data_IF_484057352049
#
_entry.id   IF_484057352049
#
_cell.length_a   1.000
_cell.length_b   1.000
_cell.length_c   1.000
_cell.angle_alpha   90.00
_cell.angle_beta   90.00
_cell.angle_gamma   90.00
#
_symmetry.space_group_name_H-M   'P 1'
#
loop_
_entity.id
_entity.type
_entity.pdbx_description
1 polymer ?
#
# COMPACT_ATOMS: atom_id res chain seq x y z
N UNK A 1 13.38 -6.56 -27.75
CA UNK A 1 14.49 -6.72 -28.82
C UNK A 1 14.95 -7.80 -27.68
N UNK A 2 15.62 -8.51 -28.08
CA UNK A 2 15.92 -10.13 -27.51
C UNK A 2 16.95 -9.59 -26.67
N UNK A 3 17.03 -9.92 -24.98
CA UNK A 3 17.83 -9.56 -23.94
C UNK A 3 18.99 -9.79 -24.85
N UNK A 4 20.95 -9.41 -24.08
CA UNK A 4 22.05 -9.33 -24.07
C UNK A 4 22.35 -10.95 -23.25
N UNK A 5 22.91 -11.95 -23.72
CA UNK A 5 23.27 -13.23 -22.79
C UNK A 5 24.74 -12.78 -21.86
N UNK A 6 24.44 -12.40 -21.01
CA UNK A 6 25.56 -12.32 -20.33
C UNK A 6 26.20 -13.72 -19.82
N UNK A 7 25.61 -15.39 -20.12
CA UNK A 7 26.20 -16.32 -19.92
C UNK A 7 26.36 -17.62 -21.12
N UNK A 8 27.80 -17.77 -21.15
CA UNK A 8 27.91 -18.72 -22.05
C UNK A 8 28.25 -20.02 -21.85
N UNK A 9 27.88 -21.63 -22.49
CA UNK A 9 29.09 -22.85 -22.25
C UNK A 9 29.80 -23.08 -22.89
N UNK A 10 31.24 -23.18 -22.29
CA UNK A 10 32.15 -23.38 -22.80
C UNK A 10 32.18 -24.82 -23.65
N UNK A 11 33.51 -25.42 -23.48
CA UNK A 11 33.89 -26.94 -24.28
C UNK A 11 33.88 -27.28 -23.41
N UNK A 12 34.04 -27.42 -22.06
CA UNK A 12 33.96 -28.53 -20.90
C UNK A 12 32.50 -28.98 -20.54
N UNK A 13 31.65 -27.86 -21.38
CA UNK A 13 30.32 -27.37 -20.36
C UNK A 13 30.07 -27.08 -19.62
N UNK A 14 30.88 -26.32 -19.15
CA UNK A 14 30.99 -25.55 -18.08
C UNK A 14 29.86 -23.75 -18.14
N UNK A 15 29.47 -23.39 -17.82
CA UNK A 15 28.74 -22.12 -17.85
C UNK A 15 29.96 -21.40 -17.03
N UNK A 16 30.27 -20.09 -18.12
CA UNK A 16 31.09 -19.42 -18.25
C UNK A 16 30.90 -17.70 -18.41
N UNK A 17 31.17 -16.73 -17.97
CA UNK A 17 30.77 -15.27 -18.24
C UNK A 17 31.52 -14.63 -19.33
N UNK A 18 31.65 -13.68 -20.12
CA UNK A 18 32.14 -12.95 -20.84
C UNK A 18 33.50 -12.79 -20.49
N UNK A 19 33.78 -12.00 -18.99
CA UNK A 19 35.16 -11.95 -18.89
C UNK A 19 35.87 -12.76 -18.35
N UNK A 20 35.63 -14.34 -18.35
CA UNK A 20 36.38 -15.53 -17.99
C UNK A 20 37.18 -16.14 -19.45
N UNK A 21 37.08 -15.26 -20.60
CA UNK A 21 37.14 -16.49 -21.62
C UNK A 21 37.63 -15.21 -22.79
N UNK A 22 38.40 -15.59 -23.77
CA UNK A 22 39.03 -14.83 -24.65
C UNK A 22 38.14 -14.12 -25.70
N UNK A 23 38.38 -13.11 -26.41
CA UNK A 23 37.51 -11.74 -26.78
C UNK A 23 37.22 -12.54 -28.70
N UNK A 24 35.57 -12.06 -28.48
CA UNK A 24 35.09 -12.65 -29.87
C UNK A 24 35.25 -14.19 -30.22
N UNK A 25 35.37 -14.74 -31.31
CA UNK A 25 35.22 -15.73 -31.64
C UNK A 25 36.03 -16.85 -31.09
N UNK A 26 37.18 -16.21 -30.29
CA UNK A 26 38.26 -17.83 -30.15
C UNK A 26 37.59 -17.81 -28.40
N UNK A 27 36.83 -17.46 -28.02
CA UNK A 27 35.62 -17.87 -26.37
C UNK A 27 35.70 -19.30 -26.64
N UNK A 28 35.03 -19.76 -28.15
CA UNK A 28 34.80 -20.94 -28.66
C UNK A 28 33.55 -21.59 -27.64
N UNK A 29 32.36 -20.36 -27.27
CA UNK A 29 31.34 -20.65 -26.20
C UNK A 29 30.53 -20.77 -27.40
N UNK A 30 29.11 -21.68 -26.93
CA UNK A 30 27.85 -21.75 -27.25
C UNK A 30 26.73 -21.28 -26.46
N UNK A 31 25.43 -21.10 -27.16
CA UNK A 31 24.17 -20.68 -26.86
C UNK A 31 23.96 -22.12 -25.87
N UNK A 32 23.87 -21.60 -24.54
CA UNK A 32 22.78 -23.08 -23.81
C UNK A 32 21.88 -23.56 -24.33
N UNK A 33 21.04 -22.75 -25.23
CA UNK A 33 19.57 -23.14 -25.63
C UNK A 33 19.17 -23.54 -26.89
N UNK A 34 20.07 -22.63 -28.20
CA UNK A 34 20.38 -23.18 -29.56
C UNK A 34 21.38 -23.64 -29.90
N UNK A 35 22.51 -24.03 -29.04
CA UNK A 35 23.81 -24.54 -29.67
C UNK A 35 24.61 -24.07 -30.22
N UNK A 36 24.17 -22.45 -30.58
CA UNK A 36 24.60 -21.91 -31.48
C UNK A 36 25.91 -21.41 -31.16
N UNK A 37 27.03 -20.80 -32.50
CA UNK A 37 28.53 -20.46 -31.62
C UNK A 37 28.20 -19.32 -31.19
N UNK A 38 28.89 -18.62 -30.01
CA UNK A 38 28.43 -17.30 -29.80
C UNK A 38 30.17 -16.31 -29.67
N UNK A 39 30.06 -15.03 -29.81
CA UNK A 39 30.79 -13.78 -30.01
C UNK A 39 30.77 -13.42 -28.48
N UNK A 40 32.20 -13.20 -28.22
CA UNK A 40 32.43 -12.45 -27.00
C UNK A 40 33.29 -10.95 -27.22
N UNK A 41 31.66 -10.28 -27.17
CA UNK A 41 31.94 -9.01 -27.33
C UNK A 41 32.70 -8.35 -25.90
N UNK A 42 33.75 -7.86 -26.12
CA UNK A 42 34.63 -6.94 -25.09
C UNK A 42 35.30 -5.74 -25.96
N UNK A 43 34.89 -4.58 -25.36
CA UNK A 43 34.91 -3.56 -25.54
C UNK A 43 35.02 -2.66 -24.52
N UNK A 44 35.62 -1.18 -25.52
CA UNK A 44 36.10 -0.19 -23.96
C UNK A 44 34.74 0.45 -23.68
N UNK A 45 33.45 0.74 -24.38
CA UNK A 45 32.46 1.65 -24.39
C UNK A 45 31.19 1.12 -23.85
N UNK A 46 30.71 0.41 -24.72
CA UNK A 46 29.54 -1.24 -23.83
C UNK A 46 30.25 -2.03 -23.13
N UNK A 47 28.90 -2.56 -22.60
CA UNK A 47 28.74 -3.41 -21.71
C UNK A 47 29.21 -4.86 -22.13
N UNK A 48 29.73 -5.47 -21.49
CA UNK A 48 30.30 -6.82 -21.90
C UNK A 48 29.14 -8.33 -22.63
N UNK A 49 29.47 -8.89 -23.92
CA UNK A 49 28.25 -9.77 -23.74
C UNK A 49 28.11 -10.44 -24.55
N UNK A 50 27.87 -11.67 -24.74
CA UNK A 50 27.88 -12.92 -25.93
C UNK A 50 26.47 -12.58 -26.57
N UNK A 51 26.97 -12.49 -27.81
CA UNK A 51 25.93 -12.91 -29.64
C UNK A 51 26.35 -13.79 -29.82
N UNK A 52 25.00 -14.41 -30.64
CA UNK A 52 25.62 -15.19 -32.27
C UNK A 52 26.04 -15.00 -32.77
N UNK A 53 26.95 -15.33 -33.52
CA UNK A 53 28.02 -15.56 -34.44
C UNK A 53 26.99 -15.17 -35.91
N UNK A 54 25.91 -15.93 -35.81
CA UNK A 54 24.70 -15.85 -37.15
C UNK A 54 23.82 -14.14 -36.49
N UNK A 55 24.17 -13.93 -35.93
CA UNK A 55 22.80 -12.51 -35.87
C UNK A 55 21.63 -13.41 -35.48
N UNK A 56 21.41 -14.38 -35.14
CA UNK A 56 20.04 -14.97 -35.10
C UNK A 56 19.66 -14.54 -33.53
N UNK A 57 18.46 -14.29 -33.76
CA UNK A 57 17.56 -14.28 -32.66
C UNK A 57 17.31 -15.19 -31.89
N UNK A 58 18.17 -15.40 -30.23
CA UNK A 58 17.16 -16.47 -29.77
C UNK A 58 16.31 -15.95 -28.54
N UNK A 59 15.56 -15.67 -28.39
CA UNK A 59 14.32 -15.41 -27.45
C UNK A 59 14.56 -16.05 -25.88
N UNK A 60 15.09 -17.25 -25.70
CA UNK A 60 15.32 -17.82 -24.85
C UNK A 60 16.44 -17.74 -24.01
N UNK A 61 17.47 -17.60 -25.31
CA UNK A 61 19.10 -17.90 -25.05
C UNK A 61 19.64 -17.26 -23.28
N UNK A 62 19.50 -16.05 -23.51
CA UNK A 62 19.43 -15.28 -21.98
C UNK A 62 18.82 -15.92 -20.73
N UNK A 63 18.06 -15.91 -20.90
CA UNK A 63 16.55 -17.38 -19.59
C UNK A 63 17.93 -18.02 -19.81
N UNK A 64 18.21 -19.41 -20.41
CA UNK A 64 17.99 -20.53 -20.51
C UNK A 64 20.21 -20.41 -19.56
N UNK A 65 20.55 -19.25 -20.16
CA UNK A 65 22.16 -18.98 -19.60
C UNK A 65 22.15 -18.52 -18.33
N UNK A 66 20.75 -17.71 -17.86
CA UNK A 66 21.10 -16.91 -16.44
C UNK A 66 20.52 -18.77 -15.71
N UNK A 67 19.45 -19.22 -16.32
CA UNK A 67 19.36 -20.16 -15.06
C UNK A 67 19.86 -21.23 -14.72
N UNK A 68 20.76 -21.81 -15.85
CA UNK A 68 21.67 -22.89 -15.77
C UNK A 68 23.32 -22.09 -15.18
N UNK A 69 23.46 -20.95 -15.07
CA UNK A 69 24.44 -20.16 -14.20
C UNK A 69 24.33 -20.26 -12.96
N UNK A 70 23.16 -20.11 -12.29
CA UNK A 70 22.25 -20.49 -11.36
C UNK A 70 22.58 -21.78 -10.88
N UNK A 71 22.04 -22.66 -11.08
CA UNK A 71 22.01 -24.16 -11.20
C UNK A 71 23.84 -24.43 -10.71
N UNK A 72 24.46 -24.30 -11.56
CA UNK A 72 26.02 -24.37 -11.51
C UNK A 72 26.40 -23.92 -10.15
N UNK A 73 25.94 -22.52 -9.99
CA UNK A 73 26.69 -21.97 -8.94
C UNK A 73 26.32 -22.70 -7.24
N UNK A 74 25.01 -23.18 -7.20
CA UNK A 74 24.49 -24.02 -6.17
C UNK A 74 25.21 -25.36 -6.03
N UNK A 75 25.68 -26.33 -7.26
CA UNK A 75 25.74 -27.50 -7.30
C UNK A 75 27.44 -26.82 -6.93
N UNK A 76 28.44 -26.25 -7.16
CA UNK A 76 29.65 -25.59 -7.02
C UNK A 76 29.46 -25.28 -5.58
N UNK A 77 28.57 -24.23 -4.90
CA UNK A 77 29.16 -23.43 -3.53
C UNK A 77 28.41 -24.90 -2.26
N UNK A 78 27.33 -25.84 -2.42
CA UNK A 78 26.49 -26.59 -1.78
C UNK A 78 25.82 -25.70 -0.66
N UNK A 79 25.63 -24.07 -0.77
CA UNK A 79 25.11 -23.56 0.18
C UNK A 79 24.06 -22.92 -0.19
N UNK A 80 22.66 -22.23 0.33
CA UNK A 80 22.16 -21.80 -0.65
C UNK A 80 21.29 -20.89 0.90
N UNK A 81 21.41 -19.25 0.67
CA UNK A 81 20.72 -18.34 1.99
C UNK A 81 18.60 -18.56 1.71
N UNK A 82 18.43 -18.71 3.11
CA UNK A 82 16.55 -18.91 3.20
C UNK A 82 15.82 -17.47 3.05
N UNK A 83 15.27 -17.48 2.40
CA UNK A 83 13.99 -16.57 2.46
C UNK A 83 13.32 -15.89 3.99
N UNK A 84 13.03 -14.83 4.69
CA UNK A 84 12.65 -14.82 6.11
C UNK A 84 11.17 -15.30 6.12
N UNK A 85 10.80 -16.39 6.87
CA UNK A 85 9.42 -16.92 7.20
C UNK A 85 8.52 -15.97 6.93
N UNK A 86 7.95 -15.35 6.58
CA UNK A 86 6.59 -14.53 6.86
C UNK A 86 5.49 -14.94 6.03
N UNK A 87 4.66 -15.20 6.77
CA UNK A 87 3.12 -15.89 6.94
C UNK A 87 1.94 -14.40 6.68
N UNK A 88 1.86 -14.19 5.45
CA UNK A 88 0.25 -13.31 5.32
C UNK A 88 -0.77 -14.05 4.95
N UNK A 89 -1.92 -14.18 6.25
CA UNK A 89 -2.92 -14.56 5.74
C UNK A 89 -4.05 -13.26 5.40
N UNK A 90 -5.08 -13.42 4.06
CA UNK A 90 -5.41 -12.26 3.86
C UNK A 90 -7.25 -13.13 3.46
N UNK A 91 -8.32 -12.77 3.71
CA UNK A 91 -9.42 -13.42 3.64
C UNK A 91 -10.52 -12.66 3.37
N UNK A 92 -11.32 -12.52 2.20
CA UNK A 92 -13.00 -11.43 2.66
C UNK A 92 -14.28 -12.79 2.98
N UNK A 93 -14.97 -11.92 3.82
CA UNK A 93 -15.41 -12.53 4.54
C UNK A 93 -17.00 -11.92 3.61
N UNK A 94 -18.03 -12.55 2.91
CA UNK A 94 -18.99 -11.58 2.54
C UNK A 94 -19.58 -10.76 2.98
N UNK A 95 -19.86 -11.04 4.50
CA UNK A 95 -20.86 -10.06 5.22
C UNK A 95 -20.36 -9.17 6.31
N UNK A 96 -18.64 -9.66 6.38
CA UNK A 96 -17.89 -8.43 7.21
C UNK A 96 -16.74 -8.26 6.99
N UNK A 97 -16.19 -8.40 5.39
CA UNK A 97 -15.47 -7.20 4.86
C UNK A 97 -14.34 -8.35 4.98
N UNK A 98 -13.15 -7.84 4.98
CA UNK A 98 -11.49 -8.15 4.54
C UNK A 98 -11.02 -8.29 5.91
N UNK A 99 -10.39 -9.41 6.47
CA UNK A 99 -9.30 -10.13 7.30
C UNK A 99 -8.31 -9.81 6.56
N UNK A 100 -6.78 -9.33 7.45
CA UNK A 100 -5.75 -9.65 7.02
C UNK A 100 -5.28 -9.10 8.61
N UNK A 101 -4.02 -10.36 8.31
CA UNK A 101 -3.22 -10.51 9.75
C UNK A 101 -1.75 -11.05 8.77
N UNK A 102 -0.66 -10.38 8.77
CA UNK A 102 1.07 -10.77 9.17
C UNK A 102 1.61 -11.38 10.36
N UNK A 103 2.59 -12.31 10.40
CA UNK A 103 3.42 -12.86 11.22
C UNK A 103 4.70 -13.34 10.81
N UNK A 104 5.51 -12.62 11.50
CA UNK A 104 6.83 -13.08 10.96
C UNK A 104 7.36 -14.35 11.86
N UNK A 105 7.66 -15.19 11.35
CA UNK A 105 8.37 -16.76 12.25
C UNK A 105 9.68 -16.07 12.24
N UNK A 106 10.67 -16.17 13.23
CA UNK A 106 11.98 -16.22 12.87
C UNK A 106 12.30 -18.00 12.91
N UNK A 107 12.79 -18.29 12.03
CA UNK A 107 13.68 -19.32 11.79
C UNK A 107 15.12 -19.31 12.05
N UNK A 108 15.21 -20.48 12.83
CA UNK A 108 16.73 -20.58 13.49
C UNK A 108 17.34 -20.65 12.14
N UNK A 109 17.10 -21.66 11.43
CA UNK A 109 18.13 -21.58 10.31
C UNK A 109 17.93 -20.61 9.40
N UNK A 110 18.63 -19.72 8.61
CA UNK A 110 18.91 -18.90 7.76
C UNK A 110 19.48 -19.61 6.44
N UNK A 111 20.54 -20.42 6.07
CA UNK A 111 21.39 -20.88 5.32
C UNK A 111 20.88 -22.46 5.23
N UNK A 112 20.67 -22.97 4.26
CA UNK A 112 20.91 -24.61 3.89
C UNK A 112 22.53 -25.05 3.40
N UNK A 113 22.88 -25.85 3.56
CA UNK A 113 24.00 -26.55 3.41
C UNK A 113 23.73 -27.73 3.05
N UNK A 114 23.83 -28.02 1.92
CA UNK A 114 23.89 -29.19 1.11
C UNK A 114 24.98 -30.47 1.30
N UNK A 115 24.94 -31.37 1.83
CA UNK A 115 26.20 -32.47 2.20
C UNK A 115 26.14 -32.82 0.11
N UNK A 116 25.17 -33.19 -0.50
CA UNK A 116 25.07 -33.59 -1.97
C UNK A 116 23.77 -32.57 -2.45
N UNK A 117 23.79 -32.64 -3.37
CA UNK A 117 22.92 -31.66 -4.53
C UNK A 117 23.21 -31.98 -5.77
N UNK A 118 22.31 -32.30 -6.54
CA UNK A 118 22.06 -32.63 -8.21
C UNK A 118 20.99 -31.69 -8.88
N UNK A 119 21.12 -31.41 -9.96
CA UNK A 119 20.19 -31.03 -10.51
C UNK A 119 19.53 -32.14 -11.52
N UNK A 120 18.31 -31.08 -11.85
CA UNK A 120 17.29 -32.48 -12.52
C UNK A 120 16.33 -33.16 -11.82
N UNK A 121 16.47 -33.34 -10.45
CA UNK A 121 16.10 -34.13 -9.66
C UNK A 121 14.83 -35.06 -10.01
N UNK A 122 14.18 -35.89 -9.93
CA UNK A 122 12.54 -36.24 -10.27
C UNK A 122 12.36 -35.96 -8.35
N UNK A 123 10.93 -35.56 -8.42
CA UNK A 123 9.79 -35.40 -7.25
C UNK A 123 9.00 -35.71 -7.21
N UNK A 124 8.83 -37.03 -7.31
CA UNK A 124 7.47 -37.46 -8.23
C UNK A 124 7.02 -37.64 -8.99
N UNK A 125 6.44 -36.90 -9.83
CA UNK A 125 5.95 -36.82 -11.00
C UNK A 125 6.64 -35.49 -11.95
N UNK A 126 7.24 -34.72 -10.97
CA UNK A 126 7.70 -33.48 -11.32
C UNK A 126 9.27 -33.61 -11.28
N UNK A 127 9.73 -32.33 -12.02
CA UNK A 127 11.95 -32.80 -11.99
C UNK A 127 11.81 -31.25 -11.30
N UNK A 128 12.58 -31.44 -10.59
CA UNK A 128 13.47 -30.26 -9.61
C UNK A 128 14.57 -29.51 -10.06
N UNK A 129 14.56 -28.19 -10.10
CA UNK A 129 16.18 -27.68 -10.94
C UNK A 129 16.85 -28.51 -9.95
N UNK A 130 16.74 -28.15 -8.59
CA UNK A 130 18.14 -28.46 -7.74
C UNK A 130 17.34 -29.44 -6.48
N UNK A 131 17.91 -30.68 -6.20
CA UNK A 131 17.26 -31.51 -4.90
C UNK A 131 18.31 -31.66 -4.19
N UNK A 132 18.40 -31.52 -3.15
CA UNK A 132 20.04 -32.12 -1.95
C UNK A 132 19.64 -31.98 -0.50
N UNK A 133 20.80 -32.58 -0.16
CA UNK A 133 20.21 -33.96 0.94
C UNK A 133 20.90 -32.55 2.09
N UNK A 134 20.11 -32.11 3.22
CA UNK A 134 20.74 -31.49 4.63
C UNK A 134 21.28 -32.16 5.48
N UNK A 135 23.17 -32.59 5.52
CA UNK A 135 23.30 -33.39 6.83
C UNK A 135 22.28 -35.13 6.33
N UNK A 136 21.92 -35.50 7.48
CA UNK A 136 20.66 -36.31 7.42
C UNK A 136 18.99 -36.39 7.44
N UNK A 137 18.94 -34.99 7.37
CA UNK A 137 17.78 -34.84 6.96
C UNK A 137 16.91 -35.10 5.63
N UNK A 138 15.96 -34.61 5.70
CA UNK A 138 15.04 -35.19 4.13
C UNK A 138 15.48 -34.32 2.79
N UNK A 139 15.47 -34.16 1.88
CA UNK A 139 15.58 -33.48 0.57
C UNK A 139 15.26 -32.38 0.57
N UNK A 140 15.53 -31.26 0.49
CA UNK A 140 15.35 -30.37 -0.33
C UNK A 140 15.15 -29.98 -1.54
N UNK A 141 14.34 -28.69 -2.23
CA UNK A 141 14.52 -28.49 -3.36
C UNK A 141 14.83 -26.98 -3.31
N UNK A 142 14.85 -26.98 -4.89
CA UNK A 142 15.41 -25.45 -5.08
C UNK A 142 14.89 -25.00 -6.78
N UNK A 143 14.49 -24.14 -7.01
CA UNK A 143 13.70 -24.23 -8.28
C UNK A 143 13.84 -22.95 -8.40
N UNK A 144 14.90 -22.41 -9.57
CA UNK A 144 14.98 -21.10 -10.28
C UNK A 144 14.16 -20.85 -11.19
N UNK A 145 13.53 -19.64 -10.22
CA UNK A 145 12.27 -18.70 -11.71
C UNK A 145 13.66 -17.63 -12.45
N UNK A 146 13.11 -17.79 -13.68
CA UNK A 146 13.43 -16.53 -14.72
C UNK A 146 11.76 -16.01 -14.89
N UNK A 147 11.25 -16.56 -15.65
CA UNK A 147 9.98 -16.59 -16.81
C UNK A 147 9.40 -16.63 -15.78
N UNK A 148 9.71 -18.27 -15.72
CA UNK A 148 8.38 -19.26 -15.15
C UNK A 148 8.71 -19.59 -14.07
N UNK A 149 7.46 -19.25 -13.09
CA UNK A 149 7.03 -20.07 -11.54
C UNK A 149 6.97 -21.00 -11.27
N UNK A 150 6.84 -22.00 -10.28
CA UNK A 150 6.57 -23.10 -9.93
C UNK A 150 5.15 -22.76 -10.05
N UNK A 151 5.03 -23.79 -11.08
CA UNK A 151 3.13 -23.74 -11.26
C UNK A 151 2.37 -24.73 -9.98
N UNK A 152 1.34 -23.97 -9.85
CA UNK A 152 0.86 -24.20 -9.17
C UNK A 152 0.43 -25.66 -8.29
N UNK A 153 0.30 -26.89 -9.18
CA UNK A 153 0.23 -28.17 -9.36
C UNK A 153 1.63 -29.00 -8.80
N UNK A 154 2.77 -28.71 -9.34
CA UNK A 154 3.89 -28.93 -8.28
C UNK A 154 3.86 -28.29 -6.84
N UNK A 155 3.69 -26.74 -7.01
CA UNK A 155 3.71 -26.32 -5.17
C UNK A 155 2.98 -27.23 -4.48
N UNK A 156 1.70 -27.62 -4.81
CA UNK A 156 0.71 -28.30 -4.03
C UNK A 156 1.48 -29.55 -3.55
N UNK A 157 1.83 -30.53 -4.99
CA UNK A 157 2.51 -31.53 -4.44
C UNK A 157 3.70 -31.76 -3.73
N UNK A 158 4.64 -30.67 -3.66
CA UNK A 158 5.76 -30.22 -2.67
C UNK A 158 5.23 -30.27 -1.42
N UNK A 159 3.91 -29.24 -1.40
CA UNK A 159 3.23 -29.20 0.23
C UNK A 159 2.84 -30.40 0.55
N UNK A 160 2.09 -30.89 0.17
CA UNK A 160 1.56 -32.30 0.71
C UNK A 160 2.29 -33.36 0.75
N UNK A 161 3.31 -33.30 0.12
CA UNK A 161 4.35 -34.36 0.46
C UNK A 161 5.58 -33.86 1.50
N UNK A 162 4.85 -32.84 1.99
CA UNK A 162 6.25 -32.00 2.53
C UNK A 162 7.52 -31.88 2.53
N UNK A 163 7.85 -31.23 1.34
CA UNK A 163 9.48 -31.66 0.86
C UNK A 163 9.66 -30.34 1.06
N UNK A 164 10.62 -30.11 2.04
CA UNK A 164 10.95 -28.58 1.53
C UNK A 164 11.43 -27.97 0.58
N UNK A 165 11.25 -26.57 0.48
CA UNK A 165 11.32 -26.35 -1.31
C UNK A 165 11.28 -24.63 -1.65
N UNK A 166 12.31 -23.59 -1.86
CA UNK A 166 12.69 -22.57 -1.73
C UNK A 166 12.34 -22.06 -3.89
N UNK A 167 11.96 -21.25 -3.99
CA UNK A 167 12.07 -20.62 -5.24
C UNK A 167 12.65 -18.88 -5.35
N UNK A 168 13.97 -18.93 -6.38
CA UNK A 168 15.07 -17.99 -6.40
C UNK A 168 14.57 -17.26 -7.82
N UNK A 169 13.84 -15.86 -7.55
CA UNK A 169 13.69 -15.02 -8.42
C UNK A 169 14.77 -14.46 -9.09
N UNK A 170 15.37 -14.56 -10.26
CA UNK A 170 16.24 -14.47 -11.15
C UNK A 170 15.54 -13.51 -12.55
N UNK A 171 14.17 -12.77 -12.29
CA UNK A 171 13.75 -12.52 -13.44
C UNK A 171 14.33 -11.04 -13.46
N UNK A 172 14.48 -9.98 -12.29
CA UNK A 172 14.95 -9.03 -12.71
C UNK A 172 16.34 -8.48 -13.37
N UNK A 173 17.12 -9.83 -12.92
CA UNK A 173 18.36 -9.57 -13.28
C UNK A 173 18.43 -10.27 -15.26
N UNK A 174 17.52 -10.55 -15.53
CA UNK A 174 17.49 -10.88 -16.78
C UNK A 174 17.86 -10.08 -18.38
N UNK A 175 18.67 -9.72 -18.98
CA UNK A 175 19.51 -9.10 -19.73
C UNK A 175 20.49 -8.14 -18.98
N UNK A 176 21.10 -8.64 -17.74
CA UNK A 176 21.75 -7.36 -17.13
C UNK A 176 23.16 -8.22 -17.51
N UNK A 177 24.84 -7.74 -17.80
CA UNK A 177 25.86 -7.70 -17.86
C UNK A 177 26.32 -8.42 -16.69
N UNK A 178 26.37 -9.72 -16.23
CA UNK A 178 26.74 -10.13 -15.26
C UNK A 178 27.88 -10.40 -15.31
N UNK A 179 28.43 -10.95 -14.43
CA UNK A 179 29.65 -12.12 -13.88
C UNK A 179 29.07 -13.27 -13.31
N UNK A 180 29.35 -14.40 -12.92
CA UNK A 180 29.57 -15.36 -12.30
C UNK A 180 29.17 -14.55 -10.59
N UNK A 181 30.49 -13.77 -10.55
CA UNK A 181 30.56 -13.28 -9.09
C UNK A 181 29.71 -12.44 -8.48
N UNK A 182 28.91 -11.93 -9.69
CA UNK A 182 27.54 -10.71 -9.39
C UNK A 182 26.55 -11.99 -9.21
N UNK A 183 26.42 -13.10 -10.26
CA UNK A 183 25.15 -13.87 -10.19
C UNK A 183 25.25 -14.55 -8.40
N UNK A 184 26.40 -14.77 -7.81
CA UNK A 184 26.70 -15.81 -6.61
C UNK A 184 25.85 -15.12 -5.62
N UNK A 185 26.18 -13.75 -5.56
CA UNK A 185 25.75 -13.06 -4.65
C UNK A 185 23.71 -13.42 -4.29
N UNK A 186 23.86 -12.91 -5.53
CA UNK A 186 22.29 -12.94 -5.82
C UNK A 186 21.10 -14.65 -5.82
N UNK A 187 22.45 -15.47 -5.82
CA UNK A 187 21.96 -17.42 -5.73
C UNK A 187 21.95 -17.58 -4.30
N UNK A 188 23.41 -17.62 -4.20
CA UNK A 188 23.86 -17.64 -3.00
C UNK A 188 23.73 -17.07 -1.53
N UNK A 189 23.54 -16.24 -1.51
CA UNK A 189 23.78 -15.03 0.25
C UNK A 189 22.78 -13.99 -0.14
N UNK A 190 22.24 -13.47 -0.99
CA UNK A 190 20.97 -12.89 -1.28
C UNK A 190 19.56 -13.77 -0.55
N UNK A 191 18.90 -12.95 0.53
CA UNK A 191 17.41 -13.74 1.15
C UNK A 191 16.07 -12.89 0.62
N UNK A 192 16.30 -11.69 -0.12
CA UNK A 192 15.07 -11.07 -0.34
C UNK A 192 14.73 -11.43 -1.99
N UNK A 193 15.05 -12.46 -2.65
CA UNK A 193 15.03 -12.20 -4.12
C UNK A 193 14.77 -13.97 -4.05
N UNK A 194 13.53 -14.20 -3.19
CA UNK A 194 13.61 -15.72 -2.52
C UNK A 194 12.14 -15.85 -1.76
N UNK A 195 11.28 -16.83 -2.26
CA UNK A 195 10.37 -17.36 -1.41
C UNK A 195 10.42 -18.90 -0.94
N UNK A 196 9.49 -19.44 0.39
CA UNK A 196 9.33 -20.60 0.42
C UNK A 196 7.92 -20.98 -0.47
N UNK A 197 8.18 -21.82 -1.49
CA UNK A 197 7.17 -22.34 -1.77
C UNK A 197 6.43 -24.07 -1.22
N UNK A 198 7.24 -24.47 -0.12
CA UNK A 198 7.01 -25.84 0.83
C UNK A 198 7.79 -25.37 2.01
N UNK A 199 6.88 -25.41 3.01
CA UNK A 199 7.70 -24.91 4.30
C UNK A 199 6.96 -25.74 5.91
N UNK A 200 7.11 -26.55 6.38
CA UNK A 200 6.28 -27.28 7.76
C UNK A 200 5.78 -26.21 8.64
N UNK A 201 6.72 -25.05 9.06
CA UNK A 201 6.29 -23.95 9.28
C UNK A 201 5.44 -23.12 8.97
N UNK A 202 5.22 -22.69 7.82
CA UNK A 202 4.65 -22.05 7.34
C UNK A 202 3.15 -22.76 7.26
N UNK A 203 2.82 -23.82 6.96
CA UNK A 203 1.82 -24.44 7.12
C UNK A 203 1.23 -24.65 8.13
N UNK A 204 1.80 -24.57 9.66
CA UNK A 204 1.55 -24.51 11.07
C UNK A 204 0.73 -23.20 11.24
N UNK A 205 1.62 -22.22 11.00
CA UNK A 205 1.20 -21.05 10.85
C UNK A 205 -0.04 -20.23 10.27
N UNK A 206 -0.08 -20.86 8.83
CA UNK A 206 -1.08 -20.45 8.12
C UNK A 206 -1.99 -21.38 8.92
N UNK A 207 -2.57 -22.42 9.60
CA UNK A 207 -3.38 -22.97 10.04
C UNK A 207 -3.88 -22.67 11.00
N UNK A 208 -2.61 -21.83 12.20
CA UNK A 208 -3.23 -21.60 13.39
C UNK A 208 -4.16 -19.76 12.91
N UNK A 209 -3.61 -18.94 11.83
CA UNK A 209 -4.46 -17.83 11.48
C UNK A 209 -5.51 -18.64 10.64
N UNK A 210 -5.67 -19.32 10.00
CA UNK A 210 -6.88 -19.52 9.76
C UNK A 210 -7.95 -19.92 10.72
N UNK A 211 -7.60 -20.87 11.98
CA UNK A 211 -8.68 -20.84 13.09
C UNK A 211 -8.62 -19.59 13.84
N UNK A 212 -7.46 -18.69 13.88
CA UNK A 212 -8.10 -17.29 14.27
C UNK A 212 -9.39 -16.44 13.56
N UNK A 213 -8.65 -16.65 11.97
CA UNK A 213 -10.30 -15.91 11.21
C UNK A 213 -11.35 -16.67 11.36
N UNK A 214 -11.86 -17.94 11.81
CA UNK A 214 -12.81 -19.24 11.40
C UNK A 214 -13.54 -18.69 12.97
N UNK A 215 -12.71 -17.99 14.19
CA UNK A 215 -13.07 -17.56 15.38
C UNK A 215 -13.87 -16.62 15.49
N UNK A 216 -12.77 -15.48 14.38
CA UNK A 216 -13.47 -14.00 14.21
C UNK A 216 -14.63 -13.95 13.66
N UNK A 217 -14.88 -14.99 12.53
CA UNK A 217 -16.08 -14.94 11.66
C UNK A 217 -17.23 -15.56 12.88
N UNK A 218 -17.03 -16.52 13.38
CA UNK A 218 -18.07 -16.86 14.63
C UNK A 218 -18.19 -15.79 15.90
N UNK A 219 -17.17 -14.64 16.42
CA UNK A 219 -17.43 -14.01 16.94
C UNK A 219 -18.55 -13.18 16.62
N UNK A 220 -18.38 -12.74 15.05
CA UNK A 220 -18.93 -11.68 14.27
C UNK A 220 -20.88 -12.09 14.16
N UNK A 221 -20.82 -13.56 13.90
CA UNK A 221 -21.88 -14.06 13.31
C UNK A 221 -22.94 -14.07 14.86
N UNK A 222 -22.38 -14.52 16.22
CA UNK A 222 -22.81 -14.38 17.35
C UNK A 222 -23.06 -13.04 17.67
N UNK A 223 -22.29 -11.94 17.49
CA UNK A 223 -22.72 -11.01 17.47
C UNK A 223 -23.66 -10.02 16.74
N UNK A 224 -24.16 -10.68 15.28
CA UNK A 224 -24.95 -10.38 14.71
C UNK A 224 -26.37 -10.69 15.54
N UNK A 225 -26.68 -12.25 15.40
CA UNK A 225 -27.34 -13.40 15.64
C UNK A 225 -28.31 -13.06 17.31
N UNK A 226 -27.10 -12.21 18.46
CA UNK A 226 -27.58 -11.81 19.64
C UNK A 226 -28.14 -10.70 19.11
N UNK A 227 -27.68 -9.05 17.75
CA UNK A 227 -28.34 -8.16 17.60
C UNK A 227 -29.88 -8.55 17.14
N UNK A 228 -30.03 -9.17 15.94
CA UNK A 228 -31.06 -10.19 15.53
C UNK A 228 -32.16 -10.70 16.96
N UNK A 229 -31.93 -11.16 17.86
CA UNK A 229 -33.06 -12.02 18.96
C UNK A 229 -33.21 -10.74 19.64
N UNK A 230 -32.06 -9.77 19.85
CA UNK A 230 -32.83 -8.41 20.93
C UNK A 230 -33.75 -7.74 20.03
N UNK A 231 -33.75 -7.84 18.79
CA UNK A 231 -34.79 -7.14 17.75
C UNK A 231 -35.98 -8.18 17.78
N UNK A 232 -36.13 -9.30 17.92
CA UNK A 232 -37.50 -9.98 17.92
C UNK A 232 -38.07 -10.49 18.89
N UNK A 233 -36.84 -10.08 20.34
CA UNK A 233 -37.87 -10.47 21.49
C UNK A 233 -39.14 -9.02 22.13
N UNK A 234 -40.01 -9.33 22.27
CA UNK A 234 -40.84 -8.04 23.03
C UNK A 234 -40.90 -7.73 24.23
N UNK A 235 -40.16 -6.54 24.52
CA UNK A 235 -40.41 -5.90 26.35
C UNK A 235 -42.26 -5.67 26.61
N UNK A 236 -42.00 -5.96 27.48
CA UNK A 236 -43.75 -5.65 28.61
C UNK A 236 -43.46 -4.09 28.22
N UNK A 237 -44.81 -3.40 27.45
CA UNK A 237 -44.57 -2.46 27.44
C UNK A 237 -45.72 -1.07 28.88
N UNK A 238 -44.75 -0.28 29.62
CA UNK A 238 -45.68 0.66 29.95
C UNK A 238 -45.80 1.92 29.20
N UNK A 239 -46.98 2.63 29.32
CA UNK A 239 -47.64 3.29 28.14
C UNK A 239 -46.95 4.57 28.02
N UNK A 240 -46.56 5.06 26.75
CA UNK A 240 -46.60 5.94 25.35
C UNK A 240 -45.94 7.60 26.08
N UNK A 241 -44.93 7.83 25.12
CA UNK A 241 -45.41 8.76 24.59
C UNK A 241 -43.51 9.41 23.95
N UNK A 242 -43.76 9.95 22.56
CA UNK A 242 -42.51 10.91 21.92
C UNK A 242 -41.42 10.13 21.37
N UNK A 243 -41.09 9.98 20.28
CA UNK A 243 -40.51 10.07 19.15
C UNK A 243 -38.62 10.63 19.64
N UNK A 244 -38.33 9.70 18.94
CA UNK A 244 -36.91 10.00 18.60
C UNK A 244 -35.59 10.74 19.45
N UNK A 245 -35.15 9.91 20.19
CA UNK A 245 -33.72 10.01 20.72
C UNK A 245 -33.04 9.05 19.78
N UNK A 246 -31.36 10.06 19.71
CA UNK A 246 -30.74 9.30 18.90
C UNK A 246 -29.88 8.18 19.10
N UNK A 247 -29.38 7.58 18.43
CA UNK A 247 -28.50 6.31 18.62
C UNK A 247 -27.37 6.76 19.72
N UNK A 248 -27.08 6.92 20.68
CA UNK A 248 -25.85 6.97 21.28
C UNK A 248 -24.75 6.24 21.05
N UNK A 249 -24.86 5.31 20.49
CA UNK A 249 -23.77 4.18 19.56
C UNK A 249 -22.83 4.90 18.06
N UNK A 250 -23.18 5.90 17.73
CA UNK A 250 -22.66 6.64 16.48
C UNK A 250 -21.38 7.77 16.90
N UNK A 251 -21.10 7.61 18.21
CA UNK A 251 -20.50 9.07 18.62
C UNK A 251 -19.25 8.16 18.98
N UNK A 252 -19.28 6.86 19.50
CA UNK A 252 -18.33 6.22 20.19
C UNK A 252 -17.60 5.33 18.88
N UNK A 253 -17.76 5.55 18.01
CA UNK A 253 -16.91 5.05 16.55
C UNK A 253 -15.75 5.68 16.33
N UNK A 254 -14.44 4.91 16.21
CA UNK A 254 -13.62 6.30 15.47
C UNK A 254 -13.99 6.72 14.52
N UNK A 255 -13.28 8.13 13.93
CA UNK A 255 -13.49 9.08 12.92
C UNK A 255 -13.70 8.04 11.52
N UNK A 256 -12.72 7.16 11.04
CA UNK A 256 -12.53 6.62 10.24
C UNK A 256 -13.98 5.27 9.98
N UNK A 257 -14.46 5.22 10.96
CA UNK A 257 -15.73 4.06 11.05
C UNK A 257 -16.96 4.94 10.58
N UNK A 258 -16.81 5.91 11.49
CA UNK A 258 -17.89 7.17 11.17
C UNK A 258 -18.05 7.47 9.32
N UNK A 259 -16.63 7.25 9.14
CA UNK A 259 -16.68 7.85 7.66
C UNK A 259 -17.19 7.18 6.51
N UNK A 260 -16.76 5.56 7.33
CA UNK A 260 -17.10 4.20 6.31
C UNK A 260 -19.14 4.51 6.35
N UNK A 261 -19.37 4.33 7.96
CA UNK A 261 -20.93 4.32 8.01
C UNK A 261 -21.86 5.56 7.47
N UNK A 262 -21.08 6.79 7.34
CA UNK A 262 -22.14 7.72 6.65
C UNK A 262 -21.67 7.52 4.73
N UNK A 263 -20.98 7.27 4.44
CA UNK A 263 -20.69 6.61 2.91
C UNK A 263 -21.96 6.15 2.76
N UNK A 264 -21.77 4.54 3.43
CA UNK A 264 -22.70 3.80 3.34
C UNK A 264 -24.26 3.95 3.26
N UNK A 265 -24.23 4.58 4.42
CA UNK A 265 -25.99 5.55 4.37
C UNK A 265 -26.13 6.32 3.13
N UNK A 266 -24.62 7.20 2.40
CA UNK A 266 -25.34 7.65 0.96
C UNK A 266 -25.58 6.82 0.29
N UNK A 267 -25.09 5.31 -0.06
CA UNK A 267 -25.15 4.88 -1.13
C UNK A 267 -24.05 4.69 -1.90
N UNK A 268 -22.74 5.44 -1.31
CA UNK A 268 -21.69 5.33 -1.93
C UNK A 268 -20.69 4.23 -2.39
N UNK A 269 -20.22 3.69 -3.85
CA UNK A 269 -19.88 2.84 -3.96
C UNK A 269 -18.69 2.50 -3.02
N UNK A 270 -17.59 1.73 -3.14
CA UNK A 270 -15.99 1.56 -3.41
C UNK A 270 -15.30 2.39 -4.16
N UNK A 271 -14.17 3.24 -4.05
CA UNK A 271 -13.55 3.99 -4.91
C UNK A 271 -14.46 5.46 -5.48
N UNK A 272 -15.84 5.61 -5.24
CA UNK A 272 -16.24 7.17 -5.59
C UNK A 272 -15.73 8.25 -4.59
N UNK A 273 -15.45 9.07 -4.66
CA UNK A 273 -15.11 10.47 -3.78
C UNK A 273 -16.25 10.54 -3.21
N UNK A 274 -15.89 11.35 -2.28
CA UNK A 274 -17.06 12.04 -1.49
C UNK A 274 -17.40 13.11 -2.11
N UNK A 275 -18.81 13.63 -2.24
CA UNK A 275 -19.44 14.89 -2.78
C UNK A 275 -18.76 15.81 -2.19
N UNK A 276 -18.04 16.72 -3.06
CA UNK A 276 -17.13 17.99 -2.47
C UNK A 276 -18.53 19.23 -2.22
N UNK A 277 -20.06 18.82 -2.11
CA UNK A 277 -20.69 19.77 -1.16
C UNK A 277 -21.16 19.08 -0.02
N UNK A 278 -20.23 18.61 0.69
CA UNK A 278 -20.48 17.66 2.01
C UNK A 278 -19.06 17.72 2.57
N UNK A 279 -17.92 18.59 1.94
CA UNK A 279 -16.77 18.67 2.37
C UNK A 279 -16.17 20.48 2.53
N UNK A 280 -17.31 20.97 2.60
CA UNK A 280 -17.22 22.64 2.20
C UNK A 280 -16.00 23.36 3.49
N UNK A 281 -15.24 24.24 3.18
CA UNK A 281 -13.99 24.61 4.07
C UNK A 281 -14.59 25.93 4.86
N UNK A 282 -15.82 25.09 5.76
CA UNK A 282 -15.85 26.58 6.67
C UNK A 282 -15.23 27.21 7.51
N UNK A 283 -14.24 28.24 7.68
CA UNK A 283 -13.40 28.63 8.74
C UNK A 283 -14.34 29.45 10.44
N UNK A 284 -15.26 29.87 9.91
CA UNK A 284 -16.43 30.58 11.07
C UNK A 284 -16.40 29.76 12.23
N UNK A 285 -16.70 29.64 13.18
CA UNK A 285 -16.80 28.96 14.15
C UNK A 285 -17.18 27.08 13.76
N UNK A 286 -16.73 27.17 13.02
CA UNK A 286 -16.84 25.15 12.36
C UNK A 286 -15.82 24.48 13.35
N UNK A 287 -14.63 25.04 14.21
CA UNK A 287 -13.90 24.39 15.18
C UNK A 287 -14.13 24.42 16.56
N UNK A 288 -15.63 24.81 16.63
CA UNK A 288 -16.55 24.37 18.05
C UNK A 288 -17.47 23.09 17.83
N UNK A 289 -17.13 22.27 16.50
CA UNK A 289 -18.29 21.34 16.68
C UNK A 289 -17.14 20.47 16.37
N UNK A 290 -17.41 19.31 17.21
CA UNK A 290 -16.18 18.18 17.96
C UNK A 290 -16.29 17.42 16.78
N UNK A 291 -15.93 17.63 15.39
CA UNK A 291 -16.37 16.52 14.47
C UNK A 291 -15.40 16.67 13.27
N UNK A 292 -14.92 16.25 12.45
CA UNK A 292 -14.04 16.61 10.83
C UNK A 292 -15.46 17.01 9.88
N UNK A 293 -14.77 18.28 9.18
CA UNK A 293 -16.03 18.72 8.31
C UNK A 293 -16.63 17.67 7.77
N UNK A 294 -15.84 17.06 6.82
CA UNK A 294 -16.75 15.84 6.47
C UNK A 294 -17.87 15.08 6.97
N UNK A 295 -17.63 14.46 8.15
CA UNK A 295 -18.47 13.96 9.03
C UNK A 295 -19.84 14.49 9.88
N UNK A 296 -19.62 15.90 10.26
CA UNK A 296 -20.78 16.57 10.66
C UNK A 296 -21.44 17.14 9.30
N UNK A 297 -20.54 17.49 8.11
CA UNK A 297 -21.31 17.74 7.05
C UNK A 297 -22.46 16.74 6.56
N UNK A 298 -21.80 16.00 6.25
CA UNK A 298 -22.43 14.52 5.62
C UNK A 298 -23.29 14.51 6.74
N UNK A 299 -23.00 14.22 8.14
CA UNK A 299 -24.38 13.57 9.51
C UNK A 299 -25.40 14.80 9.51
N UNK A 300 -25.30 15.89 9.15
CA UNK A 300 -26.36 16.78 8.97
C UNK A 300 -27.51 16.31 7.97
N UNK A 301 -26.44 16.50 6.37
CA UNK A 301 -27.17 15.98 5.03
C UNK A 301 -27.76 15.01 5.54
N UNK A 302 -27.35 14.21 5.60
CA UNK A 302 -28.02 12.69 6.27
C UNK A 302 -29.43 13.03 7.13
N UNK A 303 -29.24 13.66 8.00
CA UNK A 303 -30.71 13.82 8.50
C UNK A 303 -31.46 14.31 8.15
N UNK A 304 -31.02 15.75 7.90
CA UNK A 304 -32.21 16.27 7.25
C UNK A 304 -32.34 16.28 6.01
N UNK A 305 -31.54 16.13 4.91
CA UNK A 305 -32.19 16.40 3.51
C UNK A 305 -32.03 15.13 2.99
N UNK A 306 -31.14 14.04 2.91
CA UNK A 306 -30.93 12.58 2.02
C UNK A 306 -32.23 11.95 2.30
N UNK A 307 -33.21 11.48 1.57
CA UNK A 307 -34.15 10.07 1.39
C UNK A 307 -33.35 9.52 0.18
N UNK A 308 -33.07 8.33 0.77
CA UNK A 308 -32.75 7.04 -0.19
C UNK A 308 -33.28 6.38 -1.51
N UNK A 309 -34.86 6.71 -0.59
CA UNK A 309 -35.63 6.08 -1.24
C UNK A 309 -36.70 6.82 -2.16
N UNK A 310 -37.24 8.28 -2.03
CA UNK A 310 -37.49 9.50 -2.63
C UNK A 310 -39.28 9.01 -1.94
N UNK A 311 -39.16 8.40 -0.95
CA UNK A 311 -40.25 8.03 -0.54
C UNK A 311 -41.41 9.32 0.13
N UNK A 312 -40.53 10.21 0.63
CA UNK A 312 -41.10 11.25 1.19
C UNK A 312 -42.04 12.39 0.14
N UNK A 313 -42.97 11.97 -0.36
CA UNK A 313 -43.93 13.45 -0.85
C UNK A 313 -44.36 14.66 -0.65
N UNK A 314 -43.37 14.54 1.26
CA UNK A 314 -44.03 16.15 1.48
C UNK A 314 -42.87 16.58 1.60
N UNK A 315 -42.46 17.70 1.39
CA UNK A 315 -41.91 18.99 1.82
C UNK A 315 -41.26 18.76 2.94
N UNK A 316 -40.04 18.37 3.37
CA UNK A 316 -39.91 18.14 4.71
C UNK A 316 -39.23 19.72 4.86
N UNK A 317 -39.80 20.47 6.43
CA UNK A 317 -39.26 21.49 6.11
C UNK A 317 -38.23 21.68 7.84
N UNK A 318 -37.40 22.51 8.31
CA UNK A 318 -36.58 22.60 9.67
C UNK A 318 -36.04 23.61 9.46
N UNK A 319 -35.68 24.16 11.01
CA UNK A 319 -35.51 25.55 11.41
C UNK A 319 -34.24 25.18 11.65
N UNK A 320 -33.07 26.45 11.57
CA UNK A 320 -31.41 26.41 12.47
C UNK A 320 -31.14 26.17 13.77
N UNK A 321 -32.50 26.14 14.24
CA UNK A 321 -32.28 25.74 16.36
C UNK A 321 -32.88 24.29 16.12
N UNK A 322 -33.35 23.86 15.31
CA UNK A 322 -33.64 22.33 15.30
C UNK A 322 -32.16 21.49 14.84
N UNK A 323 -31.32 22.00 13.58
CA UNK A 323 -29.78 21.56 13.57
C UNK A 323 -29.27 22.01 14.55
N UNK A 324 -28.75 23.07 15.24
CA UNK A 324 -27.95 23.15 16.46
C UNK A 324 -28.34 22.43 17.47
N UNK A 325 -29.93 22.36 17.89
CA UNK A 325 -30.20 21.58 18.83
C UNK A 325 -29.68 20.28 18.63
N UNK A 326 -30.16 18.97 17.50
CA UNK A 326 -29.38 17.91 17.25
C UNK A 326 -28.18 17.45 16.76
N UNK A 327 -27.39 18.57 16.30
CA UNK A 327 -25.91 18.11 16.60
C UNK A 327 -25.63 18.69 18.02
N UNK A 328 -25.70 19.33 18.62
CA UNK A 328 -25.31 19.30 20.30
C UNK A 328 -26.05 18.08 20.94
N UNK A 329 -27.23 17.48 20.59
CA UNK A 329 -26.65 16.06 21.26
C UNK A 329 -26.35 15.09 20.78
N UNK A 330 -25.50 15.09 19.47
CA UNK A 330 -24.89 14.08 18.81
C UNK A 330 -23.52 14.41 18.59
N UNK A 331 -23.01 15.45 19.55
CA UNK A 331 -21.80 15.96 19.69
C UNK A 331 -21.08 16.08 20.92
N UNK A 332 -22.04 16.07 22.15
CA UNK A 332 -21.66 16.07 23.38
C UNK A 332 -21.79 17.87 24.06
N UNK A 333 -22.80 18.60 23.21
CA UNK A 333 -22.71 20.49 23.45
C UNK A 333 -21.74 20.78 22.91
N UNK A 334 -22.19 22.03 22.31
CA UNK A 334 -21.01 23.10 21.84
C UNK A 334 -20.19 23.56 22.61
N UNK A 335 -18.51 23.65 22.40
CA UNK A 335 -17.41 24.21 23.25
C UNK A 335 -16.99 25.49 23.50
N UNK A 336 -18.30 26.28 23.02
CA UNK A 336 -18.41 27.31 22.48
C UNK A 336 -19.44 28.07 22.22
N UNK A 337 -19.43 29.56 22.22
CA UNK A 337 -20.42 30.14 22.33
C UNK A 337 -21.49 29.96 20.77
N UNK A 338 -23.00 29.50 21.39
CA UNK A 338 -23.73 28.68 20.78
C UNK A 338 -23.97 29.42 19.10
N UNK A 339 -23.94 31.39 19.24
CA UNK A 339 -23.88 31.67 17.95
C UNK A 339 -22.70 31.62 17.32
N UNK A 340 -21.46 30.95 17.26
CA UNK A 340 -20.60 30.48 16.25
C UNK A 340 -21.12 29.38 15.66
N UNK A 341 -21.59 28.18 16.49
CA UNK A 341 -21.94 27.21 15.87
C UNK A 341 -22.73 27.45 14.91
N UNK A 342 -23.50 28.08 15.41
CA UNK A 342 -25.03 28.96 14.63
C UNK A 342 -24.45 29.54 13.11
N UNK A 343 -23.62 30.41 13.32
CA UNK A 343 -22.73 30.48 11.78
C UNK A 343 -22.12 29.97 11.24
N UNK A 344 -21.19 28.90 11.92
CA UNK A 344 -20.76 27.74 11.08
C UNK A 344 -21.88 26.63 10.31
N UNK A 345 -23.21 26.50 10.79
CA UNK A 345 -24.51 25.46 9.89
C UNK A 345 -25.02 26.30 9.08
N UNK A 346 -25.26 27.72 9.31
CA UNK A 346 -25.71 28.85 8.38
C UNK A 346 -25.00 28.96 7.21
N UNK A 347 -23.56 29.06 7.16
CA UNK A 347 -22.77 29.10 6.12
C UNK A 347 -23.26 27.55 5.27
N UNK A 348 -22.71 26.40 5.98
CA UNK A 348 -23.07 25.27 5.25
C UNK A 348 -24.63 25.01 4.93
N UNK A 349 -25.61 25.66 5.47
CA UNK A 349 -26.61 25.26 4.66
C UNK A 349 -26.90 26.24 3.25
N UNK A 350 -26.36 27.74 3.86
CA UNK A 350 -26.75 28.31 2.49
C UNK A 350 -25.78 27.62 1.43
N UNK A 351 -24.72 27.43 1.64
CA UNK A 351 -24.03 26.38 0.43
C UNK A 351 -24.92 25.64 -0.10
N UNK A 352 -25.48 24.66 0.41
CA UNK A 352 -26.65 23.96 0.19
C UNK A 352 -28.10 24.23 -0.49
N UNK A 353 -27.94 25.50 -0.24
CA UNK A 353 -28.84 26.36 -0.98
C UNK A 353 -28.47 26.46 -2.65
N UNK A 354 -27.61 27.15 -2.75
CA UNK A 354 -26.50 27.37 -3.68
C UNK A 354 -26.37 26.04 -4.83
N UNK A 355 -26.35 25.11 -4.07
CA UNK A 355 -26.11 23.76 -4.92
C UNK A 355 -27.61 23.20 -5.04
N UNK A 356 -29.10 23.93 -4.70
CA UNK A 356 -29.99 23.53 -5.45
C UNK A 356 -30.72 22.76 -4.05
N UNK A 357 -30.54 21.84 -3.10
CA UNK A 357 -30.95 20.99 -2.22
C UNK A 357 -31.81 21.85 -1.27
N UNK A 358 -31.49 22.79 -0.84
CA UNK A 358 -32.73 23.89 0.14
C UNK A 358 -33.43 25.36 -0.65
N UNK A 359 -34.08 25.65 -0.51
CA UNK A 359 -34.86 26.71 -0.39
C UNK A 359 -34.94 27.77 1.09
N UNK A 360 -34.57 28.56 1.26
CA UNK A 360 -34.78 29.38 2.82
C UNK A 360 -36.07 30.19 2.41
N UNK A 361 -37.13 29.94 3.34
CA UNK A 361 -38.38 30.44 3.63
C UNK A 361 -38.40 30.96 4.86
N UNK A 362 -38.22 32.31 4.80
CA UNK A 362 -37.75 33.04 5.89
C UNK A 362 -37.04 32.36 7.06
N UNK A 363 -37.20 31.79 8.30
CA UNK A 363 -36.49 31.14 9.43
C UNK A 363 -36.21 29.67 9.11
N UNK A 364 -36.74 29.19 8.68
CA UNK A 364 -36.78 27.43 8.10
C UNK A 364 -36.49 27.67 6.63
N UNK A 365 -35.90 26.38 6.25
CA UNK A 365 -35.15 25.70 5.10
C UNK A 365 -36.49 24.47 4.65
N UNK A 366 -36.64 24.44 3.42
CA UNK A 366 -37.51 23.74 2.90
C UNK A 366 -36.50 22.86 2.10
N UNK A 367 -36.61 21.28 1.58
CA UNK A 367 -35.74 20.42 0.93
C UNK A 367 -36.59 20.33 -0.35
N UNK A 368 -35.78 20.88 -1.52
CA UNK A 368 -36.19 20.54 -2.23
C UNK A 368 -35.67 19.39 -3.10
N UNK A 369 -34.78 18.75 -3.05
CA UNK A 369 -33.55 17.50 -3.56
C UNK A 369 -33.49 16.88 -2.24
N UNK A 370 -34.28 15.41 -1.95
CA UNK A 370 -33.09 14.21 -1.05
C UNK A 370 -32.08 13.10 -1.72
N UNK A 371 -31.96 13.14 -2.81
CA UNK A 371 -31.14 12.66 -3.40
C UNK A 371 -29.69 13.34 -3.74
N UNK A 372 -28.90 12.14 -4.01
CA UNK A 372 -27.24 13.03 -4.05
C UNK A 372 -27.05 13.74 -5.07
N UNK A 373 -27.80 13.90 -6.31
CA UNK A 373 -27.83 14.85 -7.46
C UNK A 373 -29.25 15.75 -7.27
N UNK A 374 -29.10 17.10 -7.18
CA UNK A 374 -30.04 18.07 -7.96
C UNK A 374 -30.52 17.59 -9.09
N UNK A 375 -31.73 17.68 -9.70
CA UNK A 375 -31.90 18.00 -10.90
C UNK A 375 -32.00 19.01 -11.62
N UNK A 376 -31.03 19.45 -12.63
CA UNK A 376 -30.61 20.68 -13.79
C UNK A 376 -30.87 21.82 -13.02
N UNK A 377 -29.26 22.13 -12.12
CA UNK A 377 -29.23 23.47 -13.14
C UNK A 377 -27.05 23.23 -12.42
N UNK A 378 -26.40 23.02 -12.43
CA UNK A 378 -25.39 23.44 -12.67
C UNK A 378 -24.45 22.85 -14.00
N UNK A 379 -24.89 23.71 -14.59
CA UNK A 379 -23.38 24.47 -15.66
C UNK A 379 -22.00 24.33 -14.72
N UNK A 380 -21.28 23.43 -14.95
CA UNK A 380 -19.79 23.50 -14.39
C UNK A 380 -19.67 24.95 -14.52
N UNK A 381 -19.16 25.65 -13.35
CA UNK A 381 -18.60 26.67 -13.68
C UNK A 381 -17.52 26.36 -14.04
N UNK A 382 -17.12 26.46 -15.40
CA UNK A 382 -16.09 26.36 -16.12
C UNK A 382 -14.98 26.30 -15.76
N UNK A 383 -14.28 25.33 -16.14
CA UNK A 383 -12.41 25.05 -15.57
C UNK A 383 -12.25 26.37 -15.85
N UNK A 384 -11.74 26.88 -14.24
CA UNK A 384 -11.23 27.28 -14.17
C UNK A 384 -9.72 26.81 -13.85
N UNK A 385 -8.39 27.00 -14.56
CA UNK A 385 -7.11 26.46 -14.63
C UNK A 385 -6.65 27.01 -13.11
N UNK A 386 -6.38 26.03 -12.85
CA UNK A 386 -5.33 26.57 -11.06
C UNK A 386 -6.26 26.56 -9.44
N UNK A 387 -6.19 25.56 -8.58
CA UNK A 387 -4.98 25.33 -8.52
C UNK A 387 -4.86 24.40 -7.13
N UNK A 388 -4.60 23.20 -7.13
CA UNK A 388 -3.80 22.07 -6.38
C UNK A 388 -2.84 22.99 -5.30
N UNK A 389 -3.27 23.05 -3.96
CA UNK A 389 -2.01 23.56 -3.16
C UNK A 389 -0.91 22.54 -2.83
N UNK A 390 0.46 22.81 -3.13
CA UNK A 390 1.36 21.87 -2.46
C UNK A 390 1.02 21.16 -0.95
N UNK A 391 0.51 21.34 -0.60
CA UNK A 391 -0.13 21.48 1.01
C UNK A 391 -0.78 20.04 1.27
N UNK A 392 -2.03 19.65 0.18
CA UNK A 392 -3.07 19.23 -0.02
C UNK A 392 -2.15 17.63 -0.04
N UNK A 393 -0.95 17.92 -0.48
CA UNK A 393 -0.15 16.60 -0.73
C UNK A 393 0.57 16.12 0.39
N UNK A 394 0.62 17.08 1.63
CA UNK A 394 1.21 16.66 2.75
C UNK A 394 0.42 16.26 3.64
N UNK A 395 1.43 15.24 4.72
CA UNK A 395 0.67 14.89 5.67
C UNK A 395 0.19 15.87 7.00
N UNK A 396 -1.32 15.57 7.50
CA UNK A 396 -1.85 16.56 8.36
C UNK A 396 -0.34 17.37 9.44
N UNK A 397 -0.52 18.64 9.64
CA UNK A 397 0.52 19.43 10.47
C UNK A 397 1.08 18.39 12.17
N UNK A 398 -0.03 17.86 12.58
CA UNK A 398 0.42 17.19 13.75
C UNK A 398 1.11 15.88 13.37
N UNK A 399 0.93 14.73 12.01
CA UNK A 399 1.97 14.31 11.91
C UNK A 399 3.24 14.54 11.39
N UNK A 400 3.23 15.58 10.78
CA UNK A 400 4.39 16.16 10.39
C UNK A 400 4.93 16.81 11.40
N UNK A 401 4.79 17.23 12.70
CA UNK A 401 5.32 17.48 14.19
C UNK A 401 5.64 16.89 14.74
N UNK A 402 4.89 15.21 14.89
CA UNK A 402 5.45 13.90 15.69
C UNK A 402 6.48 13.67 14.78
N UNK A 403 6.50 13.45 13.43
CA UNK A 403 7.65 12.77 12.51
C UNK A 403 8.89 14.00 12.52
N UNK A 404 8.52 15.52 12.71
CA UNK A 404 10.13 15.87 12.81
C UNK A 404 10.54 16.33 14.08
N UNK A 405 9.69 16.11 15.25
CA UNK A 405 10.23 15.59 16.70
C UNK A 405 11.23 14.63 16.62
N UNK A 406 10.70 13.07 15.92
CA UNK A 406 11.12 11.77 15.73
C UNK A 406 12.48 12.14 15.24
N UNK A 407 12.40 13.03 14.57
CA UNK A 407 13.97 13.12 13.38
C UNK A 407 14.85 13.66 14.38
N UNK A 408 14.75 14.15 15.39
CA UNK A 408 15.79 15.16 16.30
C UNK A 408 16.53 14.21 17.48
N UNK A 409 15.41 12.98 17.42
CA UNK A 409 16.34 11.81 18.27
C UNK A 409 16.99 10.99 17.96
N UNK A 410 17.60 11.17 16.54
CA UNK A 410 18.57 10.58 15.94
C UNK A 410 20.01 11.52 15.57
N UNK A 411 20.12 12.60 16.28
CA UNK A 411 20.96 13.53 16.25
C UNK A 411 21.03 14.48 17.57
N UNK A 412 22.40 13.58 18.28
CA UNK A 412 22.49 14.34 19.69
C UNK A 412 22.91 15.63 19.48
N UNK A 413 22.87 16.33 20.15
CA UNK A 413 22.94 17.73 20.91
C UNK A 413 22.49 18.86 19.89
N UNK A 414 21.52 18.33 18.95
CA UNK A 414 20.79 19.28 18.57
C UNK A 414 19.94 20.62 18.64
N UNK A 415 19.98 21.58 19.09
CA UNK A 415 18.71 22.85 19.59
C UNK A 415 17.82 23.28 18.23
N UNK A 416 17.11 21.96 17.45
CA UNK A 416 16.36 22.16 16.63
C UNK A 416 14.76 22.22 16.94
N UNK A 417 13.64 23.45 16.78
CA UNK A 417 12.73 23.93 17.43
C UNK A 417 11.44 23.40 15.98
N UNK A 418 11.42 21.69 16.19
CA UNK A 418 10.52 21.40 15.16
C UNK A 418 9.45 21.85 15.41
N UNK A 419 8.54 22.36 16.41
CA UNK A 419 7.17 23.30 16.78
C UNK A 419 7.46 24.16 15.68
N UNK A 420 8.06 25.26 15.62
CA UNK A 420 8.84 26.42 15.03
C UNK A 420 8.66 26.24 13.31
N UNK A 421 9.97 24.82 13.27
CA UNK A 421 9.88 24.59 11.53
C UNK A 421 8.66 24.12 10.73
N UNK A 422 7.65 23.62 11.79
CA UNK A 422 6.06 22.91 11.26
C UNK A 422 5.36 23.89 11.07
N UNK A 423 5.89 24.85 12.18
CA UNK A 423 4.57 25.98 12.15
C UNK A 423 4.46 26.99 10.84
N UNK A 424 6.08 27.47 10.59
CA UNK A 424 6.21 28.18 9.66
C UNK A 424 6.09 27.88 8.20
N UNK A 425 6.44 26.01 8.39
CA UNK A 425 6.80 25.71 6.72
C UNK A 425 5.24 25.39 6.29
N UNK A 426 4.21 25.08 7.21
CA UNK A 426 2.92 25.11 7.06
C UNK A 426 2.34 25.93 6.48
N UNK A 427 2.81 27.10 6.79
CA UNK A 427 2.04 28.35 7.03
C UNK A 427 2.98 29.27 5.59
N UNK A 428 3.51 29.02 4.91
CA UNK A 428 4.38 29.47 4.07
C UNK A 428 3.53 30.17 2.72
N UNK A 429 3.35 31.45 2.30
CA UNK A 429 2.35 31.97 0.83
C UNK A 429 2.13 31.27 -0.31
N UNK A 430 3.34 30.50 -0.44
CA UNK A 430 3.80 29.91 -1.72
C UNK A 430 4.42 28.59 -1.57
N UNK A 431 4.30 27.65 -2.55
CA UNK A 431 5.72 26.42 -2.11
C UNK A 431 6.55 26.80 -2.10
N UNK A 432 6.70 26.14 -0.64
CA UNK A 432 8.77 26.60 -0.76
C UNK A 432 9.45 26.10 -1.50
N UNK A 433 10.80 26.77 -2.03
CA UNK A 433 11.63 26.42 -2.79
C UNK A 433 12.73 25.49 -1.57
N UNK A 434 13.49 25.00 -2.34
CA UNK A 434 14.78 23.98 -1.37
C UNK A 434 15.18 24.88 -0.53
N UNK A 435 15.60 26.40 -1.19
CA UNK A 435 16.92 27.32 -0.36
C UNK A 435 15.65 28.47 0.79
N UNK A 436 14.70 27.93 0.32
CA UNK A 436 13.29 28.82 1.44
C UNK A 436 13.09 27.57 3.13
N UNK A 437 13.36 26.18 2.87
CA UNK A 437 12.69 25.08 3.49
C UNK A 437 14.51 25.07 3.59
N UNK A 438 15.85 25.07 3.37
CA UNK A 438 16.82 25.61 4.13
C UNK A 438 17.52 26.47 5.11
N UNK A 439 16.50 27.96 4.58
CA UNK A 439 17.22 29.19 4.99
C UNK A 439 16.07 28.79 6.58
N UNK A 440 14.54 28.43 6.38
CA UNK A 440 14.04 27.74 8.21
C UNK A 440 14.63 26.68 8.45
N UNK A 441 15.22 25.88 8.10
CA UNK A 441 15.31 24.76 9.10
C UNK A 441 17.07 25.52 9.99
N UNK A 442 17.90 26.84 8.75
CA UNK A 442 18.53 27.45 9.81
C UNK A 442 18.28 28.27 10.85
N UNK A 443 17.02 28.64 10.39
CA UNK A 443 16.55 29.97 11.92
C UNK A 443 15.64 28.76 12.77
N UNK A 444 15.44 27.24 12.92
CA UNK A 444 14.91 26.76 14.13
C UNK A 444 16.13 26.48 14.86
N UNK A 445 17.27 26.28 14.08
CA UNK A 445 18.21 25.91 14.90
C UNK A 445 19.05 24.84 14.81
N UNK A 446 18.76 24.19 13.09
CA UNK A 446 19.00 23.16 12.32
C UNK A 446 20.35 23.53 11.11
N UNK A 447 21.15 22.80 11.06
CA UNK A 447 21.84 22.41 9.64
C UNK A 447 21.10 22.49 8.41
N UNK A 448 21.14 23.72 7.56
CA UNK A 448 20.86 23.32 6.21
C UNK A 448 21.08 22.02 5.59
N UNK A 449 21.63 21.12 5.75
CA UNK A 449 21.92 19.85 5.15
C UNK A 449 20.49 18.59 5.55
N UNK A 450 20.22 18.96 6.62
CA UNK A 450 18.90 18.49 7.01
C UNK A 450 17.71 18.52 6.81
N UNK A 451 17.57 19.74 5.33
CA UNK A 451 16.35 19.70 4.92
C UNK A 451 16.44 18.74 4.31
N UNK A 452 16.49 17.99 3.69
CA UNK A 452 16.67 16.47 2.79
C UNK A 452 15.76 15.54 3.48
N UNK A 453 16.55 15.38 4.75
CA UNK A 453 15.81 14.27 5.64
C UNK A 453 14.95 14.32 6.48
N UNK A 454 14.52 15.73 6.30
CA UNK A 454 12.97 16.21 7.34
C UNK A 454 12.36 16.34 6.72
N UNK A 455 12.49 17.01 5.36
CA UNK A 455 11.19 16.83 4.44
C UNK A 455 10.88 15.41 4.23
N UNK A 456 11.67 14.33 4.07
CA UNK A 456 11.16 12.81 3.77
C UNK A 456 10.97 12.44 5.27
N UNK A 457 11.43 12.84 5.92
CA UNK A 457 10.74 12.23 7.72
C UNK A 457 9.60 12.67 7.98
N UNK A 458 9.19 13.52 7.98
CA UNK A 458 8.06 14.04 7.78
C UNK A 458 6.62 13.45 6.77
N UNK A 459 6.99 13.02 5.55
CA UNK A 459 6.28 12.26 4.60
C UNK A 459 6.06 12.99 3.43
N UNK A 460 7.04 14.06 3.11
CA UNK A 460 6.53 14.84 1.26
C UNK A 460 6.67 13.75 0.57
N UNK A 461 5.53 13.50 -0.34
CA UNK A 461 5.85 12.79 -1.31
C UNK A 461 6.19 13.00 -2.63
N UNK A 462 7.01 12.26 -3.25
CA UNK A 462 7.90 12.45 -4.19
C UNK A 462 7.40 13.55 -5.72
N UNK A 463 5.93 13.62 -5.43
CA UNK A 463 5.59 14.54 -6.42
C UNK A 463 5.90 15.71 -6.05
N UNK A 464 5.70 16.33 -4.65
CA UNK A 464 5.84 17.85 -4.36
C UNK A 464 7.61 17.38 -3.86
N UNK A 465 8.40 16.27 -4.13
CA UNK A 465 9.53 16.77 -3.69
C UNK A 465 10.50 17.29 -5.26
N UNK A 466 9.38 16.67 -6.05
CA UNK A 466 10.21 16.58 -7.41
C UNK A 466 9.82 18.38 -7.83
N UNK A 467 8.83 18.97 -7.44
CA UNK A 467 8.37 19.88 -7.51
C UNK A 467 9.00 21.09 -6.92
N UNK A 468 9.49 20.84 -5.38
CA UNK A 468 10.11 21.75 -4.51
C UNK A 468 12.09 21.98 -5.29
N UNK A 469 12.04 20.89 -5.85
CA UNK A 469 13.90 21.12 -6.82
C UNK A 469 12.98 21.18 -8.18
N UNK A 470 12.94 21.70 -9.24
CA UNK A 470 12.64 21.96 -10.22
C UNK A 470 12.96 20.60 -11.18
N UNK A 471 11.29 19.55 -10.77
CA UNK A 471 12.04 18.42 -11.64
C UNK A 471 13.00 17.54 -11.27
N UNK A 472 14.06 17.74 -10.07
CA UNK A 472 14.73 16.67 -9.59
C UNK A 472 14.17 15.60 -9.00
N UNK A 473 14.88 14.10 -9.33
CA UNK A 473 14.38 13.10 -9.04
C UNK A 473 14.82 12.77 -7.51
N UNK A 474 14.32 12.75 -6.55
CA UNK A 474 14.06 12.63 -4.68
C UNK A 474 15.58 11.10 -4.94
N UNK A 475 16.56 11.79 -4.30
CA UNK A 475 17.44 11.15 -3.87
C UNK A 475 17.57 9.52 -3.28
N UNK A 476 16.22 9.55 -2.67
CA UNK A 476 16.00 8.07 -1.69
C UNK A 476 15.42 7.15 -2.74
N UNK A 477 15.24 7.34 -3.98
CA UNK A 477 15.08 6.62 -5.08
C UNK A 477 16.38 5.87 -5.42
N UNK A 478 17.46 6.61 -5.14
CA UNK A 478 18.72 5.52 -5.67
C UNK A 478 19.63 4.15 -4.61
N UNK A 479 18.58 3.69 -3.90
CA UNK A 479 19.28 2.63 -2.95
C UNK A 479 18.71 1.40 -3.48
#
# INVERSE_FOLDING_TARGET
>A
MPHPIAFARNQEGRIVDVRSVPRGLACDCVCPQCGARLVANQGRIKEWYFSHESGSDCPGGAETALHLAAKQLILTHLRVALPPLVVEFRRKHPQFGLYERSREVRLPEKLWRFRHARDEMRIGPYIADIAGRLGDEPEVVVEVKVRHEVEPEKAQYLRANRVPSIEIDLLPLLGDPLTLEQLAWHVIESDTNRKWVSNSGYSAVKAEMLAEYEAWVASKNREATISAYRRVAPIPQPPSKSGDEPSASFLRLREEMKRLELRAKLGLRDGVAWPEYLHVPIRQGANFIRAPLDIWQGAVFIRFIYDANGASRVRRRFSLSQVVEWLTTCTGGPQGPQYQVSTALRLFLEHLIECGFLKRDGTAYTVLHGRLLPSARCDAPALAKSSWTWRERWPPEEVALERAADALLRQPGAKFNARRFIHVLYRMPAEPSDSAVKTLVAQCGGSPDWAFDLLRDIGVVEQSWRILREGVSPPWLRV
#
